data_IF_551590866239
#
_entry.id   IF_551590866239
#
_cell.length_a   1.000
_cell.length_b   1.000
_cell.length_c   1.000
_cell.angle_alpha   90.00
_cell.angle_beta   90.00
_cell.angle_gamma   90.00
#
_symmetry.space_group_name_H-M   'P 1'
#
loop_
_entity.id
_entity.type
_entity.pdbx_description
1 polymer ?
#
# COMPACT_ATOMS: atom_id res chain seq x y z
N UNK A 1 -12.12 -4.86 -35.20
CA UNK A 1 -11.29 -3.38 -35.08
C UNK A 1 -10.15 -3.65 -33.76
N UNK A 2 -9.27 -3.91 -32.98
CA UNK A 2 -9.35 -4.29 -31.84
C UNK A 2 -7.83 -4.53 -31.22
N UNK A 3 -6.91 -5.23 -32.03
CA UNK A 3 -5.49 -6.24 -32.16
C UNK A 3 -4.34 -4.72 -31.83
N UNK A 4 -4.14 -3.99 -32.23
CA UNK A 4 -3.13 -3.01 -32.60
C UNK A 4 -2.90 -2.42 -31.34
N UNK A 5 -3.87 -1.77 -30.10
CA UNK A 5 -4.10 -0.64 -28.92
C UNK A 5 -3.34 -1.23 -28.10
N UNK A 6 -3.24 -2.11 -27.36
CA UNK A 6 -1.78 -2.57 -26.09
C UNK A 6 -0.28 -2.47 -26.77
N UNK A 7 -0.29 -2.76 -27.75
CA UNK A 7 1.19 -2.98 -28.54
C UNK A 7 1.55 -1.32 -29.30
N UNK A 8 0.49 -0.01 -29.34
CA UNK A 8 0.72 0.91 -29.01
C UNK A 8 1.44 1.52 -28.45
N UNK A 9 0.01 1.22 -27.38
CA UNK A 9 0.50 2.00 -26.14
C UNK A 9 2.11 1.65 -25.50
N UNK A 10 2.15 0.33 -25.42
CA UNK A 10 3.73 -0.07 -25.11
C UNK A 10 4.96 0.69 -25.80
N UNK A 11 5.26 0.73 -27.46
CA UNK A 11 5.80 1.20 -28.25
C UNK A 11 5.48 2.73 -27.20
N UNK A 12 4.45 3.28 -27.13
CA UNK A 12 4.52 4.79 -26.94
C UNK A 12 5.33 5.01 -25.27
N UNK A 13 5.03 4.16 -24.33
CA UNK A 13 5.65 4.16 -23.28
C UNK A 13 7.60 4.20 -22.90
N UNK A 14 7.69 3.01 -24.33
CA UNK A 14 9.21 2.85 -24.68
C UNK A 14 9.55 4.12 -25.38
N UNK A 15 9.12 4.62 -26.12
CA UNK A 15 9.76 6.65 -26.71
C UNK A 15 9.71 6.78 -25.38
N UNK A 16 8.53 7.69 -24.54
CA UNK A 16 8.57 8.38 -23.80
C UNK A 16 10.26 7.91 -22.50
N UNK A 17 10.38 6.58 -22.40
CA UNK A 17 11.39 6.03 -21.57
C UNK A 17 12.59 6.88 -22.30
N UNK A 18 12.74 6.97 -23.85
CA UNK A 18 13.62 7.15 -24.22
C UNK A 18 14.47 8.05 -23.99
N UNK A 19 13.49 9.07 -24.42
CA UNK A 19 13.26 10.68 -24.50
C UNK A 19 13.70 11.34 -22.88
N UNK A 20 12.65 10.51 -22.31
CA UNK A 20 12.76 11.27 -20.68
C UNK A 20 13.84 10.55 -19.77
N UNK A 21 14.27 9.42 -19.62
CA UNK A 21 15.22 8.60 -19.31
C UNK A 21 14.34 7.07 -18.32
N UNK A 22 14.33 5.93 -17.69
CA UNK A 22 13.79 5.51 -17.26
C UNK A 22 13.61 5.90 -15.45
N UNK A 23 15.14 6.95 -15.51
CA UNK A 23 15.23 7.33 -14.08
C UNK A 23 14.38 8.54 -13.49
N UNK A 24 13.84 9.25 -14.23
CA UNK A 24 13.27 10.58 -14.49
C UNK A 24 11.88 10.39 -13.90
N UNK A 25 10.96 9.30 -14.36
CA UNK A 25 9.74 8.84 -14.42
C UNK A 25 9.75 8.40 -12.91
N UNK A 26 10.44 7.40 -12.35
CA UNK A 26 10.37 7.21 -10.51
C UNK A 26 10.23 8.98 -9.73
N UNK A 27 11.00 9.65 -10.17
CA UNK A 27 11.15 10.62 -9.50
C UNK A 27 10.35 11.67 -9.42
N UNK A 28 9.65 11.87 -10.39
CA UNK A 28 8.66 13.09 -10.90
C UNK A 28 7.43 12.10 -10.05
N UNK A 29 7.24 10.22 -10.42
CA UNK A 29 6.59 9.85 -10.10
C UNK A 29 5.89 10.24 -8.19
N UNK A 30 6.94 9.82 -7.59
CA UNK A 30 7.02 9.99 -5.95
C UNK A 30 6.23 10.82 -5.89
N UNK A 31 6.81 12.34 -6.32
CA UNK A 31 6.10 13.53 -5.93
C UNK A 31 5.04 13.79 -6.53
N UNK A 32 4.49 13.46 -7.35
CA UNK A 32 2.79 13.41 -8.30
C UNK A 32 2.15 12.29 -7.21
N UNK A 33 2.74 11.22 -6.73
CA UNK A 33 2.32 10.03 -6.23
C UNK A 33 1.97 10.46 -4.98
N UNK A 34 2.97 11.10 -4.10
CA UNK A 34 2.74 11.63 -2.85
C UNK A 34 1.32 12.75 -2.87
N UNK A 35 1.27 13.28 -3.79
CA UNK A 35 0.42 14.31 -3.93
C UNK A 35 -0.91 13.84 -3.86
N UNK A 36 -0.89 12.97 -4.81
CA UNK A 36 -2.25 12.24 -5.23
C UNK A 36 -2.53 11.40 -3.85
N UNK A 37 -1.46 10.67 -3.25
CA UNK A 37 -2.03 9.72 -2.26
C UNK A 37 -2.36 10.62 -0.48
N UNK A 38 -2.02 12.07 -0.71
CA UNK A 38 -2.85 13.14 0.27
C UNK A 38 -3.83 13.19 -0.33
N UNK A 39 -4.41 13.89 -1.53
CA UNK A 39 -5.67 14.15 -2.16
C UNK A 39 -6.32 13.19 -1.73
N UNK A 40 -6.54 12.08 -1.93
CA UNK A 40 -6.96 10.48 -2.16
C UNK A 40 -7.16 10.75 -0.40
N UNK A 41 -6.52 10.66 0.54
CA UNK A 41 -6.51 10.97 1.96
C UNK A 41 -7.58 11.72 2.71
N UNK A 42 -7.08 13.00 2.10
CA UNK A 42 -8.26 14.16 2.49
C UNK A 42 -9.66 13.87 1.94
N UNK A 43 -9.68 13.41 0.70
CA UNK A 43 -11.04 13.07 -0.05
C UNK A 43 -11.80 11.99 1.03
N UNK A 44 -10.82 10.87 1.04
CA UNK A 44 -11.25 9.72 2.21
C UNK A 44 -11.89 10.45 3.28
N UNK A 45 -11.00 11.42 3.78
CA UNK A 45 -11.65 11.94 5.06
C UNK A 45 -12.88 12.77 4.91
N UNK A 46 -12.83 13.33 3.61
CA UNK A 46 -14.51 14.71 3.75
C UNK A 46 -15.31 13.61 3.14
N UNK A 47 -15.06 12.33 2.97
CA UNK A 47 -16.31 11.56 2.16
C UNK A 47 -16.44 10.31 3.65
N UNK A 48 -15.66 9.89 4.61
CA UNK A 48 -15.66 9.28 5.51
C UNK A 48 -15.91 9.99 7.19
N UNK A 49 -16.51 11.38 6.67
CA UNK A 49 -17.00 12.28 7.59
C UNK A 49 -18.32 11.61 8.25
N UNK A 50 -18.96 10.68 7.75
CA UNK A 50 -19.97 9.83 7.85
C UNK A 50 -19.91 8.11 8.43
N UNK A 51 -18.46 7.72 8.16
CA UNK A 51 -18.74 6.57 8.78
C UNK A 51 -16.86 6.55 9.30
N UNK A 52 -16.55 6.18 9.95
CA UNK A 52 -14.85 6.72 10.57
C UNK A 52 -14.27 4.97 10.29
N UNK A 53 -13.39 5.11 9.66
CA UNK A 53 -11.73 4.20 10.05
C UNK A 53 -10.45 4.59 9.98
N UNK A 54 -9.49 4.43 10.47
CA UNK A 54 -8.05 4.46 11.09
C UNK A 54 -7.59 3.37 10.53
N UNK A 55 -7.60 3.08 9.35
CA UNK A 55 -7.10 2.06 8.39
C UNK A 55 -5.73 2.13 8.17
N UNK A 56 -4.36 1.90 7.73
CA UNK A 56 -3.39 1.65 7.03
C UNK A 56 -2.35 2.07 7.32
N UNK A 57 -1.85 2.53 8.47
CA UNK A 57 -0.22 2.60 9.28
C UNK A 57 0.15 1.25 10.33
N UNK A 58 -1.01 0.20 10.77
CA UNK A 58 -0.21 -0.42 11.99
C UNK A 58 -0.16 -1.97 11.63
N UNK A 59 -0.24 -2.19 10.24
CA UNK A 59 -0.55 -3.65 9.94
C UNK A 59 0.73 -4.66 9.90
N UNK A 60 2.07 -4.45 10.01
CA UNK A 60 3.04 -5.37 10.78
C UNK A 60 3.61 -5.24 11.98
N UNK A 61 3.01 -4.61 12.83
CA UNK A 61 3.28 -4.50 14.63
C UNK A 61 2.41 -5.32 15.14
N UNK A 62 1.29 -5.09 15.25
CA UNK A 62 0.66 -5.93 15.89
C UNK A 62 0.40 -7.25 16.30
N UNK A 63 0.59 -8.15 15.33
CA UNK A 63 0.53 -9.54 14.74
C UNK A 63 1.69 -10.41 15.40
N UNK A 64 3.15 -9.55 15.59
CA UNK A 64 4.02 -9.70 16.53
C UNK A 64 3.66 -10.18 18.09
N UNK A 65 3.14 -9.20 18.50
CA UNK A 65 2.61 -9.00 19.81
C UNK A 65 1.63 -9.74 20.33
N UNK A 66 0.68 -10.04 19.24
CA UNK A 66 -0.42 -10.98 20.35
C UNK A 66 0.36 -12.26 19.70
N UNK A 67 0.70 -12.38 19.29
CA UNK A 67 1.44 -14.01 18.83
C UNK A 67 2.51 -14.32 20.67
N UNK A 68 3.36 -12.98 21.14
CA UNK A 68 3.93 -13.48 22.36
C UNK A 68 2.93 -13.57 23.41
N UNK A 69 1.86 -12.91 23.56
CA UNK A 69 1.08 -13.14 24.92
C UNK A 69 0.49 -14.43 24.91
N UNK A 70 -0.42 -14.93 23.72
CA UNK A 70 -0.58 -16.21 23.37
C UNK A 70 0.28 -17.27 24.23
N UNK A 71 1.54 -17.30 23.95
CA UNK A 71 2.77 -18.36 23.95
C UNK A 71 3.10 -18.23 25.58
N UNK A 72 2.86 -16.86 26.18
CA UNK A 72 3.28 -17.17 27.63
C UNK A 72 1.76 -17.36 28.52
N UNK A 73 0.71 -17.57 28.12
CA UNK A 73 -0.79 -17.90 28.55
C UNK A 73 -0.76 -19.46 28.04
N UNK A 74 -0.46 -20.04 27.28
CA UNK A 74 -0.74 -21.48 27.18
C UNK A 74 0.52 -22.17 27.72
N UNK A 75 1.73 -21.51 28.54
CA UNK A 75 2.89 -22.17 29.41
C UNK A 75 2.29 -22.39 30.48
N UNK A 76 1.58 -21.25 31.28
CA UNK A 76 1.01 -21.58 32.15
C UNK A 76 -0.01 -22.35 32.68
N UNK A 77 -1.16 -22.97 32.01
CA UNK A 77 -2.23 -24.01 31.89
C UNK A 77 -1.74 -25.38 31.87
N UNK A 78 -0.38 -25.92 31.75
CA UNK A 78 -0.19 -27.22 31.20
C UNK A 78 0.74 -27.22 32.62
N UNK A 79 0.94 -26.25 33.33
CA UNK A 79 1.90 -27.04 34.64
C UNK A 79 1.00 -27.39 35.83
N UNK A 80 -0.08 -26.59 35.76
CA UNK A 80 -1.28 -26.91 37.03
C UNK A 80 -2.05 -28.08 36.91
N UNK A 81 -2.04 -28.50 35.84
CA UNK A 81 -2.93 -30.12 35.67
C UNK A 81 -1.69 -31.48 35.52
N UNK A 82 -0.61 -31.40 35.98
CA UNK A 82 0.61 -32.66 36.34
C UNK A 82 1.14 -32.77 37.69
#
# INVERSE_FOLDING_TARGET
>A
MGGMSLFHWLIVIIVVLIVFGPSRLPNLGKSLGQAIRGFKKGLDETTDGLDGEETRKEAPQRLESAERVVKEEVKQSTKEEA
#
